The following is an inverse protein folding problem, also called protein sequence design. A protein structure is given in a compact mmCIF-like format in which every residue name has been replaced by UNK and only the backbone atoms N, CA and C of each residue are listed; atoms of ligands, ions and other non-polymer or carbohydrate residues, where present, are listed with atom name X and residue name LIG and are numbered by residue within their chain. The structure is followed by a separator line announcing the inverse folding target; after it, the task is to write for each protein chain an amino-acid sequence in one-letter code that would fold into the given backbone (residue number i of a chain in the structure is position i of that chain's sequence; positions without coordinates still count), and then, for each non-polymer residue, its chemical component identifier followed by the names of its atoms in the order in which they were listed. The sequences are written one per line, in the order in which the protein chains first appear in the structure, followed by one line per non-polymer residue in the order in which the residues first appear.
data_IF_085242072893
#
_entry.id   IF_085242072893
#
_cell.length_a   1.000
_cell.length_b   1.000
_cell.length_c   1.000
_cell.angle_alpha   90.00
_cell.angle_beta   90.00
_cell.angle_gamma   90.00
#
_symmetry.space_group_name_H-M   'P 1'
#
loop_
_entity.id
_entity.type
_entity.pdbx_description
1 polymer ?
#
# COMPACT_ATOMS: atom_id res chain seq x y z
N UNK A 1 16.99 13.12 -6.48
CA UNK A 1 16.36 11.48 -6.77
C UNK A 1 15.06 11.59 -7.07
N UNK A 2 14.85 11.53 -8.04
CA UNK A 2 13.30 10.96 -8.94
C UNK A 2 12.22 10.67 -7.31
N UNK A 3 10.79 11.56 -8.02
CA UNK A 3 9.68 11.12 -7.45
C UNK A 3 9.62 9.77 -7.34
N UNK A 4 9.30 8.56 -6.18
CA UNK A 4 9.17 7.71 -6.18
C UNK A 4 7.07 7.21 -5.96
N UNK A 5 6.23 8.29 -6.74
CA UNK A 5 4.77 8.19 -6.55
C UNK A 5 4.64 7.31 -7.66
N UNK A 6 3.67 6.26 -7.22
CA UNK A 6 3.37 5.22 -8.10
C UNK A 6 4.58 3.91 -8.26
N UNK A 7 5.65 3.97 -7.58
CA UNK A 7 5.95 2.92 -6.64
C UNK A 7 6.16 2.35 -5.89
N UNK A 8 6.52 1.05 -5.68
CA UNK A 8 6.50 0.00 -4.23
C UNK A 8 7.61 0.04 -3.91
N UNK A 9 7.64 0.12 -2.15
CA UNK A 9 8.46 0.13 -1.80
C UNK A 9 8.49 -1.52 -0.82
N UNK A 10 9.19 -2.17 -1.74
CA UNK A 10 9.44 -3.82 -0.73
C UNK A 10 10.15 -3.79 0.20
N UNK A 11 10.09 -4.26 1.75
CA UNK A 11 11.11 -4.39 2.73
C UNK A 11 11.69 -5.02 2.43
N UNK A 12 12.75 -4.88 2.94
CA UNK A 12 14.25 -5.89 2.41
C UNK A 12 14.55 -6.64 3.78
N UNK A 13 15.62 -7.30 3.48
CA UNK A 13 16.22 -8.36 4.92
C UNK A 13 16.33 -7.88 5.86
N UNK A 14 16.42 -6.63 6.10
CA UNK A 14 17.16 -6.50 7.23
C UNK A 14 15.68 -5.12 8.48
N UNK A 15 15.01 -5.29 7.55
CA UNK A 15 13.59 -3.87 7.93
C UNK A 15 13.14 -5.18 9.01
N UNK A 16 12.71 -4.86 10.64
CA UNK A 16 12.48 -5.56 11.50
C UNK A 16 11.26 -4.97 12.24
N UNK A 17 11.29 -3.45 11.83
CA UNK A 17 9.66 -2.71 12.53
C UNK A 17 8.99 -3.50 12.11
N UNK A 18 7.51 -3.78 13.45
CA UNK A 18 6.98 -4.72 13.33
C UNK A 18 5.66 -4.17 12.72
N UNK A 19 6.16 -2.36 11.92
CA UNK A 19 4.74 -1.55 11.12
C UNK A 19 4.99 -2.13 9.44
N UNK A 20 6.34 -2.61 9.28
CA UNK A 20 7.07 -2.54 7.98
C UNK A 20 7.78 -3.89 7.59
N UNK A 21 7.73 -4.52 8.46
CA UNK A 21 8.09 -6.01 8.15
C UNK A 21 7.46 -7.17 7.06
N UNK A 22 7.92 -7.24 6.16
CA UNK A 22 7.55 -8.12 4.95
C UNK A 22 6.37 -7.32 4.47
N UNK A 23 6.39 -5.95 4.43
CA UNK A 23 5.41 -5.41 3.93
C UNK A 23 5.72 -5.12 2.46
N UNK A 24 4.37 -3.96 1.52
CA UNK A 24 4.54 -3.70 0.50
C UNK A 24 3.57 -2.66 0.33
N UNK A 25 4.49 -1.38 0.01
CA UNK A 25 4.24 0.40 0.41
C UNK A 25 3.61 0.56 -0.82
N UNK A 26 2.81 1.05 -1.51
CA UNK A 26 2.33 2.22 -2.90
C UNK A 26 2.81 3.27 -2.10
N UNK A 27 3.64 4.08 -2.96
CA UNK A 27 4.03 5.58 -2.81
C UNK A 27 2.90 6.33 -3.30
N UNK A 28 2.05 7.36 -2.65
CA UNK A 28 0.92 7.79 -3.17
C UNK A 28 1.39 9.63 -3.41
N UNK A 29 2.88 9.61 -3.10
CA UNK A 29 3.14 11.32 -2.74
C UNK A 29 5.03 11.35 -2.51
N UNK A 30 5.48 11.73 -3.13
CA UNK A 30 6.79 11.70 -2.60
C UNK A 30 7.66 12.97 -3.04
N UNK A 31 8.19 13.77 -2.33
CA UNK A 31 8.75 14.63 -2.68
C UNK A 31 9.80 15.68 -1.78
N UNK A 32 10.50 16.47 -1.67
CA UNK A 32 11.64 17.14 -0.79
C UNK A 32 11.03 17.25 0.68
N UNK A 33 9.37 17.09 1.00
CA UNK A 33 9.24 17.33 2.07
C UNK A 33 9.29 16.27 3.09
N UNK A 34 8.95 14.89 2.36
CA UNK A 34 8.68 13.64 2.56
C UNK A 34 8.36 12.72 1.80
N UNK A 35 7.40 11.65 2.23
CA UNK A 35 6.52 10.49 0.86
C UNK A 35 5.50 9.95 1.96
N UNK A 36 4.39 9.89 1.47
CA UNK A 36 3.05 9.32 1.91
C UNK A 36 2.63 8.06 1.11
N UNK A 37 2.53 6.57 1.64
CA UNK A 37 2.15 5.66 1.15
C UNK A 37 1.20 5.07 1.88
N UNK A 38 0.79 4.10 1.34
CA UNK A 38 -0.52 2.79 2.15
C UNK A 38 0.47 1.16 1.73
N UNK A 39 0.39 0.43 3.22
CA UNK A 39 0.64 -0.75 3.43
C UNK A 39 -0.68 -2.30 2.17
N UNK A 40 -0.18 -2.38 1.33
CA UNK A 40 -0.81 -3.04 0.49
C UNK A 40 -1.23 -4.39 0.84
N UNK A 41 -0.31 -4.86 1.46
CA UNK A 41 -0.54 -6.72 2.00
C UNK A 41 -0.83 -7.35 3.57
N UNK A 42 -1.38 -6.52 4.26
CA UNK A 42 -1.87 -6.57 5.42
C UNK A 42 -3.55 -6.07 5.95
N UNK A 43 -4.23 -7.35 5.51
CA UNK A 43 -5.18 -7.33 5.29
C UNK A 43 -6.04 -7.79 6.58
N UNK A 44 -6.88 -7.40 7.50
CA UNK A 44 -7.33 -7.81 8.34
C UNK A 44 -8.45 -8.55 8.39
N UNK A 45 -9.53 -9.13 9.62
CA UNK A 45 -10.56 -10.11 9.55
C UNK A 45 -12.10 -9.21 9.03
N UNK A 46 -11.71 -7.74 9.95
CA UNK A 46 -13.05 -7.16 9.58
C UNK A 46 -13.37 -6.85 8.60
N UNK A 47 -14.69 -6.69 7.95
CA UNK A 47 -15.22 -6.58 6.83
C UNK A 47 -15.46 -4.87 6.65
N UNK A 48 -15.12 -4.48 5.78
CA UNK A 48 -15.28 -2.69 5.60
C UNK A 48 -16.74 -2.36 5.52
N UNK A 49 -17.68 -3.03 5.82
CA UNK A 49 -19.10 -2.90 5.95
C UNK A 49 -19.22 -2.91 7.60
N UNK A 50 -18.45 -3.15 8.30
CA UNK A 50 -18.30 -3.27 9.90
C UNK A 50 -17.70 -2.01 10.04
N UNK A 51 -16.31 -1.86 9.58
CA UNK A 51 -15.44 -0.87 10.00
C UNK A 51 -15.51 0.34 10.04
N UNK A 52 -16.29 0.70 8.62
CA UNK A 52 -16.19 1.98 7.67
C UNK A 52 -17.48 2.05 6.74
N UNK A 53 -19.26 1.90 7.99
CA UNK A 53 -19.91 1.27 6.87
C UNK A 53 -20.29 2.67 5.91
N UNK A 54 -19.97 3.66 5.56
CA UNK A 54 -20.08 4.62 4.52
C UNK A 54 -19.19 4.55 3.68
N UNK A 55 -18.33 3.73 3.32
CA UNK A 55 -17.19 3.07 2.50
C UNK A 55 -17.82 1.80 1.76
N UNK A 56 -18.74 0.88 2.57
CA UNK A 56 -19.53 -0.77 2.05
C UNK A 56 -19.32 -0.62 0.74
N UNK A 57 -20.52 0.68 0.32
CA UNK A 57 -20.53 0.51 -1.60
C UNK A 57 -19.10 0.48 -2.18
N UNK A 58 -18.01 1.24 -2.05
CA UNK A 58 -17.48 0.99 -2.75
C UNK A 58 -16.43 0.04 -3.09
N UNK A 59 -16.77 -1.21 -1.91
CA UNK A 59 -15.85 -2.64 -2.19
C UNK A 59 -17.00 -3.60 -2.50
N UNK A 60 -16.18 -4.99 -2.81
CA UNK A 60 -17.10 -6.24 -2.71
C UNK A 60 -17.91 -6.63 -1.44
N UNK A 61 -19.05 -7.38 -1.03
CA UNK A 61 -19.18 -7.75 0.07
C UNK A 61 -18.76 -8.80 0.61
N UNK A 62 -18.48 -8.00 1.74
CA UNK A 62 -17.13 -9.12 2.71
C UNK A 62 -15.76 -9.08 2.55
N UNK A 63 -15.52 -7.72 1.31
CA UNK A 63 -14.45 -6.95 1.80
C UNK A 63 -13.47 -6.63 3.18
N UNK A 64 -12.62 -6.97 2.76
CA UNK A 64 -12.01 -7.10 4.02
C UNK A 64 -11.24 -5.52 4.19
N UNK A 65 -10.80 -4.54 5.80
CA UNK A 65 -10.00 -3.71 6.18
C UNK A 65 -9.04 -4.02 5.85
N UNK A 66 -7.91 -3.11 5.10
CA UNK A 66 -6.59 -3.33 5.36
C UNK A 66 -5.86 -2.15 6.38
N UNK A 67 -4.34 -2.98 6.70
CA UNK A 67 -3.60 -1.83 7.90
C UNK A 67 -3.19 -1.14 6.54
N UNK A 68 -2.86 -0.13 6.82
CA UNK A 68 -2.53 0.70 5.82
C UNK A 68 -0.90 1.55 6.54
N UNK A 69 -0.87 1.73 7.61
CA UNK A 69 0.13 2.14 8.08
C UNK A 69 0.03 2.42 9.81
N UNK A 70 0.79 3.00 10.50
CA UNK A 70 0.97 3.52 12.12
C UNK A 70 0.50 4.92 11.72
N UNK A 71 0.35 5.84 10.70
CA UNK A 71 0.10 6.98 10.66
C UNK A 71 -1.29 6.78 10.82
N UNK A 72 -2.29 8.39 11.71
CA UNK A 72 -3.64 8.17 11.49
C UNK A 72 -4.12 6.81 11.56
N UNK A 73 -4.56 5.96 12.33
CA UNK A 73 -5.07 4.26 12.27
C UNK A 73 -6.42 4.36 12.52
N UNK A 74 -7.02 5.77 12.48
CA UNK A 74 -8.38 5.78 12.93
C UNK A 74 -8.98 6.24 11.71
N UNK A 75 -8.27 7.08 10.62
CA UNK A 75 -8.37 7.52 9.48
C UNK A 75 -8.46 6.38 8.56
N UNK A 76 -9.41 6.36 7.73
CA UNK A 76 -9.94 5.43 6.45
C UNK A 76 -9.23 6.22 5.53
N UNK A 77 -8.16 5.27 4.54
CA UNK A 77 -7.66 5.78 3.12
C UNK A 77 -8.04 5.06 2.07
N UNK A 78 -8.72 5.48 0.73
CA UNK A 78 -9.00 4.43 0.08
C UNK A 78 -8.66 4.73 -1.20
N UNK A 79 -8.26 3.73 -1.92
CA UNK A 79 -7.12 3.71 -3.29
C UNK A 79 -7.98 2.87 -4.18
N UNK A 80 -8.35 3.43 -5.07
CA UNK A 80 -9.24 2.94 -6.31
C UNK A 80 -9.24 2.81 -7.52
N UNK A 81 -9.46 2.12 -8.38
CA UNK A 81 -9.38 2.29 -9.77
C UNK A 81 -10.29 3.02 -10.34
N UNK A 82 -10.27 4.28 -11.19
CA UNK A 82 -11.15 5.18 -11.56
C UNK A 82 -11.39 5.41 -13.11
N UNK A 83 -12.45 5.44 -13.42
CA UNK A 83 -12.67 4.93 -15.05
C UNK A 83 -12.44 6.75 -15.31
N UNK A 84 -12.46 7.59 -14.14
CA UNK A 84 -11.50 9.37 -14.80
C UNK A 84 -10.52 9.44 -13.57
N UNK A 85 -9.51 9.25 -14.10
CA UNK A 85 -8.58 9.31 -12.94
C UNK A 85 -8.68 10.81 -12.66
N UNK A 86 -8.85 11.78 -13.34
CA UNK A 86 -9.32 12.96 -12.70
C UNK A 86 -10.04 13.69 -11.52
N UNK A 87 -11.17 12.64 -11.02
CA UNK A 87 -11.89 12.56 -9.83
C UNK A 87 -11.10 12.06 -8.67
N UNK A 88 -9.41 11.67 -8.66
CA UNK A 88 -9.02 11.06 -7.50
C UNK A 88 -8.63 12.27 -7.22
N UNK A 89 -7.88 12.38 -5.60
CA UNK A 89 -7.64 13.57 -5.04
C UNK A 89 -5.83 13.24 -5.72
N UNK A 90 -5.76 12.27 -5.68
CA UNK A 90 -3.98 11.99 -5.93
C UNK A 90 -4.23 10.82 -6.71
N UNK A 91 -3.17 10.90 -8.18
CA UNK A 91 -3.46 9.78 -9.05
C UNK A 91 -2.15 9.48 -8.62
N UNK A 92 -1.90 7.92 -8.20
CA UNK A 92 -0.80 7.17 -7.62
C UNK A 92 0.04 6.69 -8.98
N UNK A 93 -0.57 6.26 -9.74
CA UNK A 93 -0.03 5.14 -11.03
C UNK A 93 -1.51 5.25 -11.90
N UNK A 94 -1.17 5.30 -13.62
CA UNK A 94 -2.33 4.65 -14.12
C UNK A 94 -3.79 5.60 -13.69
N UNK A 95 -4.52 4.63 -13.86
CA UNK A 95 -6.48 5.01 -13.13
C UNK A 95 -6.20 4.89 -11.70
N UNK A 96 -5.05 4.23 -10.91
CA UNK A 96 -5.07 3.80 -9.66
C UNK A 96 -4.86 5.34 -8.47
N UNK A 97 -5.91 5.28 -8.30
CA UNK A 97 -5.53 6.93 -6.97
C UNK A 97 -6.10 6.77 -5.59
N UNK A 98 -6.21 7.85 -5.11
CA UNK A 98 -6.93 8.35 -3.63
C UNK A 98 -7.53 8.68 -4.11
N UNK A 99 -9.20 7.88 -2.96
CA UNK A 99 -10.14 8.87 -2.63
C UNK A 99 -10.06 10.66 -2.25
N UNK A 100 -10.59 11.60 -2.34
CA UNK A 100 -10.49 12.91 -1.59
C UNK A 100 -10.65 12.51 -0.69
N UNK A 101 -10.59 13.35 0.73
CA UNK A 101 -10.91 13.43 2.20
C UNK A 101 -12.38 13.99 1.87
N UNK A 102 -13.09 13.15 3.08
CA UNK A 102 -14.72 14.07 3.43
C UNK A 102 -15.71 13.24 2.44
N UNK A 103 -15.06 12.52 1.20
CA UNK A 103 -15.55 11.58 0.11
C UNK A 103 -16.47 10.86 0.80
N UNK A 104 -17.63 10.80 0.41
CA UNK A 104 -18.26 9.44 0.88
C UNK A 104 -18.96 8.41 -0.39
N UNK A 105 -18.82 7.04 -0.52
CA UNK A 105 -18.89 6.44 -1.68
C UNK A 105 -20.05 6.62 -2.76
N UNK A 106 -21.41 7.44 -2.40
CA UNK A 106 -21.77 7.75 -3.08
C UNK A 106 -21.90 8.76 -4.02
N UNK A 107 -20.99 10.06 -3.59
CA UNK A 107 -20.84 11.25 -4.22
C UNK A 107 -19.61 11.18 -5.42
N UNK A 108 -18.75 9.49 -5.23
CA UNK A 108 -17.90 10.09 -6.64
C UNK A 108 -18.38 8.47 -7.25
N UNK A 109 -18.93 8.76 -8.30
CA UNK A 109 -19.34 7.61 -9.70
C UNK A 109 -17.72 7.29 -10.31
N UNK A 110 -18.15 6.11 -11.22
CA UNK A 110 -16.68 5.73 -12.23
C UNK A 110 -15.58 4.87 -10.87
N UNK A 111 -15.80 4.65 -10.48
CA UNK A 111 -15.12 3.43 -9.48
C UNK A 111 -15.25 2.14 -10.21
N UNK A 112 -13.98 1.68 -10.38
CA UNK A 112 -14.51 -0.05 -11.04
C UNK A 112 -14.16 -0.71 -9.69
N UNK A 113 -12.55 -0.60 -8.70
CA UNK A 113 -12.56 -1.00 -7.92
C UNK A 113 -12.25 -0.53 -6.71
N UNK A 114 -12.46 -0.76 -5.48
CA UNK A 114 -11.45 0.05 -4.13
C UNK A 114 -11.43 -1.14 -3.16
N UNK A 115 -10.04 -0.22 -2.38
CA UNK A 115 -9.53 -0.91 -1.28
C UNK A 115 -9.54 -0.11 -0.12
N UNK A 116 -10.31 -0.54 0.87
CA UNK A 116 -10.20 0.72 2.14
C UNK A 116 -9.37 0.01 3.28
N UNK A 117 -8.46 1.41 3.70
CA UNK A 117 -7.31 0.90 4.40
C UNK A 117 -7.53 1.73 5.52
N UNK A 118 -6.67 1.39 6.50
CA UNK A 118 -6.96 2.06 8.24
C UNK A 118 -5.56 2.57 8.60
N UNK A 119 -4.97 3.98 8.92
CA UNK A 119 -3.83 4.46 8.70
C UNK A 119 -3.17 4.58 7.12
N UNK A 120 -1.77 5.05 7.52
CA UNK A 120 -1.25 5.06 6.20
C UNK A 120 0.37 5.31 6.67
N UNK A 121 1.16 5.00 5.65
CA UNK A 121 2.76 5.33 6.20
C UNK A 121 3.20 6.64 5.63
N UNK A 122 4.31 6.78 6.44
CA UNK A 122 4.67 8.57 5.89
C UNK A 122 6.09 8.31 6.48
N UNK A 123 6.89 8.95 5.76
CA UNK A 123 8.47 9.50 5.61
C UNK A 123 7.96 11.26 5.88
N UNK A 124 9.16 11.60 7.02
CA UNK A 124 9.72 13.17 6.75
C UNK A 124 10.70 13.57 5.45
N UNK A 125 11.38 14.42 5.80
CA UNK A 125 12.07 15.07 4.98
C UNK A 125 13.51 14.54 4.55
N UNK A 126 13.95 13.62 3.73
CA UNK A 126 15.05 13.03 3.75
C UNK A 126 15.15 11.19 4.13
N UNK A 127 14.10 11.34 4.69
CA UNK A 127 14.00 10.27 5.83
C UNK A 127 13.77 8.97 4.79
N UNK A 128 13.38 8.81 4.06
CA UNK A 128 12.88 7.96 2.94
C UNK A 128 14.20 7.77 2.14
N UNK A 129 14.98 8.72 1.59
CA UNK A 129 15.88 8.74 1.15
C UNK A 129 17.07 7.78 1.68
N UNK A 130 17.12 7.92 3.26
CA UNK A 130 18.02 7.98 3.81
C UNK A 130 17.77 5.84 4.10
N UNK A 131 16.61 5.37 4.25
CA UNK A 131 16.21 4.60 4.03
C UNK A 131 16.67 3.52 3.22
N UNK A 132 16.62 4.16 2.10
CA UNK A 132 16.67 3.56 0.38
C UNK A 132 18.25 3.17 0.59
N UNK A 133 19.26 4.31 0.90
CA UNK A 133 20.55 4.70 1.15
C UNK A 133 21.17 2.93 1.92
N UNK A 134 20.41 2.64 2.98
CA UNK A 134 20.98 1.68 3.99
C UNK A 134 20.03 0.38 3.37
N UNK A 135 19.28 0.61 2.45
CA UNK A 135 18.59 -0.91 1.75
C UNK A 135 17.62 -1.59 2.32
N UNK A 136 17.17 -0.51 3.07
CA UNK A 136 15.36 -1.08 4.04
C UNK A 136 14.48 -1.40 3.19
N UNK A 137 14.87 -0.56 1.65
CA UNK A 137 13.60 -0.80 1.15
C UNK A 137 13.89 -0.99 -0.42
N UNK A 138 13.61 -2.00 -1.71
CA UNK A 138 13.35 -2.43 -2.62
C UNK A 138 12.72 -1.63 -3.22
N UNK A 139 13.05 -1.14 -4.28
CA UNK A 139 12.14 -0.39 -5.28
C UNK A 139 11.53 -1.00 -6.57
N UNK A 140 10.25 -0.92 -6.40
CA UNK A 140 9.60 -1.44 -8.27
C UNK A 140 8.54 -0.76 -8.57
N UNK A 141 8.44 -0.77 -9.91
CA UNK A 141 7.04 0.34 -10.61
C UNK A 141 5.93 -0.86 -9.92
N UNK A 142 4.14 -0.09 -9.50
CA UNK A 142 4.13 -0.50 -8.91
C UNK A 142 2.49 -1.22 -10.50
N UNK A 143 2.00 -2.37 -10.18
CA UNK A 143 0.92 -2.59 -11.26
C UNK A 143 -0.44 -2.80 -10.66
N UNK A 144 -1.54 -3.00 -11.41
CA UNK A 144 -2.72 -2.87 -10.88
C UNK A 144 -2.91 -3.59 -10.58
N UNK A 145 -2.41 -5.16 -10.57
CA UNK A 145 -2.73 -6.47 -9.98
C UNK A 145 -2.03 -6.35 -8.32
N UNK A 146 -0.75 -5.33 -8.43
CA UNK A 146 -0.50 -5.54 -7.13
C UNK A 146 -1.75 -4.76 -5.86
N UNK A 147 -2.28 -3.95 -6.33
CA UNK A 147 -2.90 -3.44 -5.36
C UNK A 147 -4.19 -4.14 -5.01
N UNK A 148 -4.54 -4.92 -6.26
CA UNK A 148 -6.08 -5.52 -5.84
C UNK A 148 -5.68 -6.72 -6.14
N UNK A 149 -4.91 -7.32 -5.66
CA UNK A 149 -3.70 -8.71 -5.38
C UNK A 149 -5.47 -9.34 -4.82
N UNK A 150 -5.88 -10.87 -5.13
CA UNK A 150 -6.60 -11.60 -4.28
C UNK A 150 -6.04 -12.17 -3.16
N UNK A 151 -4.70 -12.17 -3.62
CA UNK A 151 -4.09 -12.98 -2.25
C UNK A 151 -2.98 -11.97 -1.58
N UNK A 152 -3.47 -10.58 -0.52
CA UNK A 152 -2.27 -10.46 -0.63
C UNK A 152 -1.08 -10.53 0.53
N UNK A 153 -1.57 -11.88 1.60
CA UNK A 153 -0.68 -12.35 2.06
C UNK A 153 0.64 -13.03 1.15
N UNK A 154 0.25 -13.15 -0.03
CA UNK A 154 1.67 -13.88 -1.25
C UNK A 154 1.89 -12.54 -1.91
N UNK A 155 1.55 -11.35 -1.92
CA UNK A 155 1.58 -10.14 -2.69
C UNK A 155 3.61 -10.12 -2.40
N UNK A 156 4.44 -9.78 -1.29
CA UNK A 156 5.80 -9.83 -0.79
C UNK A 156 6.32 -10.50 -1.56
N UNK A 157 6.31 -11.66 -1.59
CA UNK A 157 7.04 -13.00 -2.03
C UNK A 157 6.70 -12.64 -3.74
N UNK A 158 5.48 -12.12 -4.14
CA UNK A 158 5.48 -12.19 -5.60
C UNK A 158 6.06 -11.22 -6.12
N UNK A 159 5.86 -9.99 -5.20
CA UNK A 159 6.96 -8.81 -6.03
C UNK A 159 8.34 -9.11 -5.94
N UNK A 160 8.83 -9.68 -5.29
CA UNK A 160 10.17 -10.12 -5.24
C UNK A 160 10.34 -11.44 -5.93
N UNK A 161 9.80 -11.67 -6.57
CA UNK A 161 10.15 -13.49 -7.59
C UNK A 161 9.95 -12.21 -8.43
N UNK A 162 9.23 -10.93 -9.16
CA UNK A 162 9.15 -10.12 -10.39
C UNK A 162 10.75 -9.27 -10.33
N UNK A 163 10.50 -8.95 -9.33
CA UNK A 163 11.85 -8.48 -8.80
C UNK A 163 13.27 -8.81 -9.56
N UNK A 164 13.28 -10.00 -9.37
CA UNK A 164 14.60 -10.75 -9.56
C UNK A 164 15.24 -12.13 -8.60
N UNK A 165 15.62 -13.36 -9.40
CA UNK A 165 16.34 -13.90 -8.90
C UNK A 165 17.03 -14.30 -7.77
N UNK A 166 17.89 -12.90 -7.34
CA UNK A 166 18.51 -12.37 -6.40
C UNK A 166 17.67 -11.91 -5.27
N UNK A 167 16.47 -12.15 -4.70
CA UNK A 167 15.60 -11.86 -3.97
C UNK A 167 15.02 -13.33 -3.33
N UNK A 168 15.41 -14.27 -3.90
CA UNK A 168 14.63 -15.32 -4.02
C UNK A 168 14.99 -15.97 -2.23
N UNK A 169 16.61 -16.03 -1.88
CA UNK A 169 16.48 -16.34 -0.93
C UNK A 169 15.66 -15.33 0.49
N UNK A 170 16.10 -14.07 0.19
CA UNK A 170 14.91 -13.37 1.36
C UNK A 170 13.67 -13.86 1.22
N UNK A 171 13.20 -13.84 -0.13
CA UNK A 171 11.61 -14.45 -0.15
C UNK A 171 11.14 -15.95 0.58
N UNK A 172 12.12 -16.64 0.80
CA UNK A 172 12.12 -18.03 1.42
C UNK A 172 12.45 -17.75 2.74
N UNK A 173 13.23 -16.95 3.22
CA UNK A 173 13.19 -16.85 4.71
C UNK A 173 12.28 -17.37 5.50
N UNK A 174 12.45 -17.89 6.57
CA UNK A 174 11.04 -17.84 7.85
C UNK A 174 10.38 -16.55 7.94
N UNK A 175 9.58 -16.26 8.68
CA UNK A 175 9.20 -14.76 8.90
C UNK A 175 9.47 -14.52 10.52
N UNK A 176 10.63 -15.33 11.11
CA UNK A 176 11.30 -15.04 11.66
C UNK A 176 12.11 -16.06 12.33
N UNK A 177 13.55 -15.25 12.09
CA UNK A 177 14.76 -16.31 12.33
C UNK A 177 15.11 -16.88 13.83
N UNK A 178 14.33 -16.15 14.63
CA UNK A 178 14.51 -17.60 16.13
C UNK A 178 13.94 -18.70 16.02
N UNK A 179 13.25 -18.57 15.01
CA UNK A 179 12.17 -20.26 15.02
C UNK A 179 13.27 -21.18 14.27
N UNK A 180 13.86 -20.98 13.49
CA UNK A 180 15.20 -21.91 12.91
C UNK A 180 16.16 -22.97 13.63
#
# INVERSE_FOLDING_TARGET
MDSLKGHLLIAGADLWDPNFRRTVVLIGHHDDEGAVGVVLNRATEVPVSEAAPPLADLVAPGDPLFIGGPVQPQAAVVVADFEEPGRANVVAFGSIGFLPDESDGDSIGGIRKARVFAGHAGWGPGQLEAELEEGSWIVEPALEDDVFNPDPGRLWSEVLRRKGRQYDLLRLMPPDPSLN
#
